data_IF_910240223345
#
_entry.id   IF_910240223345
#
_cell.length_a   1.000
_cell.length_b   1.000
_cell.length_c   1.000
_cell.angle_alpha   90.00
_cell.angle_beta   90.00
_cell.angle_gamma   90.00
#
_symmetry.space_group_name_H-M   'P 1'
#
loop_
_entity.id
_entity.type
_entity.pdbx_description
1 polymer ?
#
# COMPACT_ATOMS: atom_id res chain seq x y z
N UNK A 1 -44.16 24.26 21.57
CA UNK A 1 -43.49 23.88 20.34
C UNK A 1 -42.21 24.05 20.34
N UNK A 2 -41.17 22.48 20.67
CA UNK A 2 -40.12 22.33 19.99
C UNK A 2 -39.55 22.82 19.21
N UNK A 3 -38.80 23.50 18.40
CA UNK A 3 -38.39 23.29 17.05
C UNK A 3 -37.29 22.36 17.32
N UNK A 4 -38.03 21.23 16.57
CA UNK A 4 -36.91 20.10 16.24
C UNK A 4 -35.56 20.25 15.83
N UNK A 5 -34.73 20.24 16.29
CA UNK A 5 -33.32 20.32 16.24
C UNK A 5 -32.68 19.74 14.53
N UNK A 6 -32.93 20.68 13.69
CA UNK A 6 -32.43 19.54 12.58
C UNK A 6 -30.76 19.48 12.78
N UNK A 7 -30.93 17.74 12.75
CA UNK A 7 -29.69 17.47 12.70
C UNK A 7 -28.89 17.89 11.13
N UNK A 8 -27.59 18.31 11.43
CA UNK A 8 -26.89 18.55 10.22
C UNK A 8 -25.78 17.43 10.37
N UNK A 9 -25.48 16.92 9.06
CA UNK A 9 -25.15 15.62 8.91
C UNK A 9 -24.13 16.08 7.99
N UNK A 10 -22.67 15.57 7.69
CA UNK A 10 -22.04 15.93 6.70
C UNK A 10 -21.55 14.47 5.89
N UNK A 11 -21.37 14.25 4.84
CA UNK A 11 -21.25 13.44 3.89
C UNK A 11 -19.55 13.08 3.47
N UNK A 12 -18.65 12.22 3.90
CA UNK A 12 -17.68 12.34 2.97
C UNK A 12 -17.14 11.09 2.46
N UNK A 13 -15.85 11.13 1.24
CA UNK A 13 -15.23 12.51 1.31
C UNK A 13 -16.10 13.20 0.48
N UNK A 14 -15.48 14.75 0.25
CA UNK A 14 -15.87 15.80 -0.07
C UNK A 14 -15.52 15.53 -1.03
N UNK A 15 -16.36 16.23 -2.19
CA UNK A 15 -15.94 16.36 -3.80
C UNK A 15 -14.32 16.65 -4.18
N UNK A 16 -14.00 17.71 -3.70
CA UNK A 16 -12.80 18.15 -3.82
C UNK A 16 -11.62 17.28 -3.32
N UNK A 17 -11.99 16.79 -1.83
CA UNK A 17 -10.97 15.44 -1.19
C UNK A 17 -11.21 14.29 -2.24
N UNK A 18 -11.78 14.25 -2.67
CA UNK A 18 -11.87 12.88 -3.71
C UNK A 18 -11.51 12.82 -4.94
N UNK A 19 -11.69 14.23 -5.66
CA UNK A 19 -10.40 15.34 -6.78
C UNK A 19 -8.81 15.02 -6.15
N UNK A 20 -9.00 15.31 -4.37
CA UNK A 20 -7.26 15.45 -4.22
C UNK A 20 -6.29 14.18 -4.50
N UNK A 21 -7.48 13.36 -3.90
CA UNK A 21 -6.99 11.51 -4.19
C UNK A 21 -6.63 11.31 -5.24
N UNK A 22 -7.56 11.36 -5.88
CA UNK A 22 -7.70 10.72 -7.44
C UNK A 22 -6.23 11.38 -7.87
N UNK A 23 -6.03 12.72 -7.62
CA UNK A 23 -4.52 13.52 -8.77
C UNK A 23 -3.45 12.95 -7.90
N UNK A 24 -3.65 12.68 -6.55
CA UNK A 24 -2.33 11.78 -5.42
C UNK A 24 -2.74 10.42 -6.13
N UNK A 25 -3.08 9.78 -5.93
CA UNK A 25 -3.15 7.82 -6.77
C UNK A 25 -2.32 7.97 -8.42
N UNK A 26 -3.20 8.81 -8.65
CA UNK A 26 -2.77 8.88 -10.28
C UNK A 26 -1.36 9.32 -10.32
N UNK A 27 -0.74 10.10 -9.88
CA UNK A 27 0.34 10.83 -9.79
C UNK A 27 1.27 9.64 -8.68
N UNK A 28 0.73 9.04 -8.06
CA UNK A 28 2.01 8.01 -7.76
C UNK A 28 1.88 6.69 -8.53
N UNK A 29 1.25 6.03 -9.27
CA UNK A 29 1.08 4.98 -10.17
C UNK A 29 1.48 5.30 -11.36
N UNK A 30 1.46 6.87 -11.85
CA UNK A 30 2.51 6.94 -13.14
C UNK A 30 3.87 6.54 -13.16
N UNK A 31 4.50 7.15 -12.12
CA UNK A 31 5.42 6.62 -11.75
C UNK A 31 5.88 5.29 -11.87
N UNK A 32 4.98 4.63 -11.24
CA UNK A 32 5.27 2.90 -11.46
C UNK A 32 5.69 1.99 -12.48
N UNK A 33 4.72 2.86 -13.67
CA UNK A 33 4.46 2.42 -14.86
C UNK A 33 6.46 1.88 -15.65
N UNK A 34 7.22 2.98 -15.14
CA UNK A 34 8.20 3.49 -15.98
C UNK A 34 9.15 2.12 -15.15
N UNK A 35 8.52 2.07 -14.06
CA UNK A 35 9.91 0.66 -12.82
C UNK A 35 9.19 -0.62 -13.01
N UNK A 36 7.82 -0.88 -12.89
CA UNK A 36 7.29 -2.05 -13.38
C UNK A 36 6.30 -2.14 -14.00
N UNK A 37 6.28 -2.82 -14.96
CA UNK A 37 5.34 -2.90 -16.23
C UNK A 37 4.12 -3.92 -15.72
N UNK A 38 3.19 -3.57 -15.92
CA UNK A 38 1.95 -4.30 -15.74
C UNK A 38 1.61 -4.86 -17.35
N UNK A 39 0.79 -5.80 -17.33
CA UNK A 39 0.25 -6.60 -18.36
C UNK A 39 -1.43 -6.08 -18.43
N UNK A 40 -1.66 -6.23 -17.18
CA UNK A 40 -3.15 -6.40 -16.52
C UNK A 40 -3.90 -4.84 -16.53
N UNK A 41 -5.34 -4.33 -16.53
CA UNK A 41 -5.55 -3.08 -16.33
C UNK A 41 -5.60 -3.36 -14.80
N UNK A 42 -5.58 -1.85 -14.22
CA UNK A 42 -5.81 -1.74 -12.53
C UNK A 42 -6.80 -0.81 -12.70
N UNK A 43 -7.46 -1.23 -11.49
CA UNK A 43 -9.08 -0.91 -11.23
C UNK A 43 -8.66 -0.28 -9.69
N UNK A 44 -9.01 0.95 -9.71
CA UNK A 44 -8.94 1.60 -8.14
C UNK A 44 -9.45 2.05 -7.66
N UNK A 45 -10.28 1.94 -6.32
CA UNK A 45 -11.29 2.07 -5.53
C UNK A 45 -10.58 3.05 -4.48
N UNK A 46 -11.47 4.30 -4.71
CA UNK A 46 -11.11 4.95 -3.58
C UNK A 46 -12.31 5.54 -2.53
N UNK A 47 -12.00 5.50 -1.60
CA UNK A 47 -12.82 5.42 0.19
C UNK A 47 -12.02 6.23 1.49
N UNK A 48 -13.47 6.77 1.87
CA UNK A 48 -13.14 7.52 3.05
C UNK A 48 -12.31 6.45 4.08
N UNK A 49 -11.48 7.03 5.16
CA UNK A 49 -11.36 6.40 6.23
C UNK A 49 -11.75 7.01 7.57
N UNK A 50 -12.42 5.90 8.40
CA UNK A 50 -12.34 7.10 9.81
C UNK A 50 -10.99 7.01 10.45
N UNK A 51 -9.99 6.04 10.15
CA UNK A 51 -9.31 5.90 11.05
C UNK A 51 -8.23 7.61 11.09
N UNK A 52 -7.63 8.19 12.43
CA UNK A 52 -7.54 8.95 13.21
C UNK A 52 -6.09 9.03 12.97
N UNK A 53 -5.37 7.60 12.74
CA UNK A 53 -4.10 7.55 12.99
C UNK A 53 -3.54 7.52 11.58
N UNK A 54 -4.29 7.33 10.47
CA UNK A 54 -3.51 7.04 9.56
C UNK A 54 -4.56 7.85 7.92
N UNK A 55 -3.14 8.60 7.49
CA UNK A 55 -3.80 10.03 6.53
C UNK A 55 -4.24 8.85 5.19
N UNK A 56 -3.76 7.74 4.67
CA UNK A 56 -3.74 6.90 3.91
C UNK A 56 -3.55 5.36 4.55
N UNK A 57 -4.34 4.34 3.54
CA UNK A 57 -3.93 2.81 3.69
C UNK A 57 -5.05 2.24 2.68
N UNK A 58 -4.25 0.98 2.41
CA UNK A 58 -4.97 0.17 1.57
C UNK A 58 -4.58 -1.39 1.25
N UNK A 59 -4.90 -2.05 0.14
CA UNK A 59 -4.36 -3.32 -0.02
C UNK A 59 -5.00 -3.71 -1.39
N UNK A 60 -3.86 -4.16 -2.31
CA UNK A 60 -3.83 -4.80 -3.62
C UNK A 60 -5.05 -6.36 -2.95
N UNK A 61 -6.50 -6.40 -3.54
CA UNK A 61 -7.37 -7.58 -3.46
C UNK A 61 -7.19 -8.06 -4.17
N UNK A 62 -6.66 -7.88 -5.60
CA UNK A 62 -6.38 -8.89 -6.48
C UNK A 62 -5.58 -8.14 -7.32
N UNK A 63 -4.57 -8.66 -8.54
CA UNK A 63 -3.50 -8.55 -9.05
C UNK A 63 -4.19 -7.49 -10.63
N UNK A 64 -5.59 -7.22 -10.43
CA UNK A 64 -6.47 -6.13 -11.29
C UNK A 64 -7.30 -5.06 -10.47
N UNK A 65 -7.19 -5.46 -8.72
CA UNK A 65 -8.42 -4.46 -8.20
C UNK A 65 -6.91 -3.99 -6.76
N UNK A 66 -6.98 -2.57 -6.72
CA UNK A 66 -6.36 -1.77 -5.54
C UNK A 66 -7.60 -1.21 -4.85
N UNK A 67 -7.80 -1.15 -3.23
CA UNK A 67 -8.73 -0.60 -2.09
C UNK A 67 -7.82 0.55 -1.53
N UNK A 68 -8.19 1.79 -1.71
CA UNK A 68 -7.36 2.91 -1.22
C UNK A 68 -8.59 3.55 -0.44
N UNK A 69 -7.99 4.00 1.05
CA UNK A 69 -8.89 4.44 2.04
C UNK A 69 -7.97 5.74 2.47
N UNK A 70 -8.70 6.80 2.84
CA UNK A 70 -7.59 8.28 2.67
C UNK A 70 -8.72 8.60 4.02
N UNK A 71 -7.60 9.56 4.88
CA UNK A 71 -8.52 10.49 6.03
C UNK A 71 -7.72 12.09 6.18
N UNK A 72 -8.17 12.21 5.09
CA UNK A 72 -8.16 13.90 4.83
C UNK A 72 -7.98 14.85 5.78
N UNK A 73 -8.16 14.52 7.27
CA UNK A 73 -8.00 15.32 8.30
C UNK A 73 -6.56 15.16 8.89
N UNK A 74 -6.20 14.22 8.46
CA UNK A 74 -4.83 13.99 9.29
C UNK A 74 -3.44 14.32 8.11
N UNK A 75 -2.47 15.21 8.91
CA UNK A 75 -1.65 15.85 8.38
C UNK A 75 -0.68 15.22 7.22
N UNK A 76 -0.26 15.30 6.19
CA UNK A 76 0.30 14.32 5.37
C UNK A 76 -0.36 12.83 4.38
N UNK A 77 -2.04 13.61 4.94
CA UNK A 77 -2.84 12.25 4.08
C UNK A 77 -2.17 12.44 2.75
N UNK A 78 -2.02 12.98 1.89
CA UNK A 78 -1.75 13.21 0.04
C UNK A 78 -0.35 11.86 0.35
N UNK A 79 0.46 12.52 1.25
CA UNK A 79 1.73 11.56 0.61
C UNK A 79 1.90 10.27 1.16
N UNK A 80 1.01 9.81 2.55
CA UNK A 80 0.79 8.60 3.19
C UNK A 80 -0.14 7.96 1.51
N UNK A 81 -1.13 8.76 1.73
CA UNK A 81 -2.20 7.71 0.59
C UNK A 81 -1.04 7.47 -0.88
N UNK A 82 -0.20 8.36 -1.54
CA UNK A 82 0.21 8.33 -2.73
C UNK A 82 1.32 7.06 -2.44
N UNK A 83 2.07 6.92 -1.32
CA UNK A 83 2.85 5.83 -0.73
C UNK A 83 1.82 4.33 -0.54
N UNK A 84 0.97 4.67 -0.25
CA UNK A 84 0.07 3.56 0.01
C UNK A 84 -0.54 2.78 -1.68
N UNK A 85 -0.36 3.97 -2.19
CA UNK A 85 -1.02 3.41 -3.95
C UNK A 85 0.04 2.59 -4.67
N UNK A 86 1.42 3.12 -4.26
CA UNK A 86 2.84 2.53 -4.90
C UNK A 86 2.85 1.32 -4.60
N UNK A 87 2.67 1.16 -3.22
CA UNK A 87 3.05 -0.14 -2.11
C UNK A 87 1.89 -1.35 -2.86
N UNK A 88 0.95 -0.92 -2.56
CA UNK A 88 -0.25 -1.77 -3.42
C UNK A 88 -0.36 -2.31 -4.93
N UNK A 89 0.50 -0.99 -5.45
CA UNK A 89 1.25 -1.40 -7.05
C UNK A 89 1.64 -2.15 -7.03
N UNK A 90 2.84 -2.77 -6.27
CA UNK A 90 3.72 -3.56 -5.92
C UNK A 90 3.04 -4.88 -5.86
N UNK A 91 2.30 -5.38 -4.69
CA UNK A 91 1.54 -6.13 -4.53
C UNK A 91 0.99 -6.96 -5.72
N UNK A 92 -0.16 -5.87 -6.07
CA UNK A 92 -1.07 -6.02 -7.32
C UNK A 92 0.53 -6.83 -8.55
N UNK A 93 1.24 -6.28 -8.88
CA UNK A 93 2.55 -6.45 -10.07
C UNK A 93 2.84 -7.92 -9.45
N UNK A 94 2.86 -8.19 -8.32
CA UNK A 94 4.11 -9.50 -8.07
C UNK A 94 2.74 -10.88 -7.69
N UNK A 95 1.30 -10.27 -7.50
CA UNK A 95 0.66 -11.31 -7.81
C UNK A 95 -0.20 -11.92 -9.23
N UNK A 96 0.18 -10.86 -10.26
CA UNK A 96 0.61 -10.92 -12.18
C UNK A 96 1.33 -11.67 -12.46
N UNK A 97 2.40 -11.77 -11.53
CA UNK A 97 3.76 -11.88 -12.43
C UNK A 97 3.79 -13.55 -11.58
N UNK A 98 3.61 -14.02 -10.40
CA UNK A 98 3.18 -15.25 -9.21
C UNK A 98 2.26 -15.96 -9.82
N UNK A 99 0.83 -15.74 -9.91
CA UNK A 99 -0.13 -16.39 -9.83
C UNK A 99 -0.83 -16.32 -8.94
N UNK A 100 -1.41 -17.32 -8.04
CA UNK A 100 -1.82 -17.88 -6.64
C UNK A 100 -0.41 -17.18 -5.61
N UNK A 101 -1.49 -16.61 -4.39
CA UNK A 101 -0.58 -16.53 -3.75
C UNK A 101 -1.48 -17.09 -2.63
N UNK A 102 -0.85 -18.50 -2.32
CA UNK A 102 -1.34 -19.61 -1.49
C UNK A 102 -0.90 -19.70 0.43
N UNK A 103 0.20 -18.93 -0.12
CA UNK A 103 0.79 -18.74 1.07
C UNK A 103 1.90 -17.70 1.79
N UNK A 104 1.99 -17.36 3.14
CA UNK A 104 1.79 -16.31 3.95
C UNK A 104 3.51 -15.84 3.48
N UNK A 105 4.93 -16.40 3.36
CA UNK A 105 5.81 -16.13 2.75
C UNK A 105 5.70 -14.82 1.40
N UNK A 106 4.85 -15.81 0.45
CA UNK A 106 4.53 -14.76 -0.36
C UNK A 106 3.78 -13.45 -0.72
N UNK A 107 2.78 -13.45 0.35
CA UNK A 107 2.30 -12.01 0.91
C UNK A 107 3.14 -11.22 1.28
N UNK A 108 4.47 -11.74 1.99
CA UNK A 108 5.00 -10.83 2.55
C UNK A 108 6.40 -10.10 1.24
N UNK A 109 6.87 -11.52 0.34
CA UNK A 109 7.04 -10.86 -1.09
C UNK A 109 6.13 -10.05 -1.56
N UNK A 110 5.27 -10.00 -1.62
CA UNK A 110 4.60 -8.96 -2.73
C UNK A 110 4.55 -7.39 -1.74
N UNK A 111 4.59 -7.73 -0.41
CA UNK A 111 4.65 -6.50 0.27
C UNK A 111 6.19 -6.02 0.18
N UNK A 112 7.13 -6.44 0.22
CA UNK A 112 8.53 -5.95 0.23
C UNK A 112 8.44 -5.74 -1.32
N UNK A 113 7.99 -6.24 -2.01
CA UNK A 113 7.88 -5.34 -3.66
C UNK A 113 7.12 -4.35 -3.82
N UNK A 114 6.27 -3.86 -3.10
CA UNK A 114 5.75 -2.78 -2.82
C UNK A 114 6.59 -1.38 -1.89
N UNK A 115 7.53 -2.11 -1.14
CA UNK A 115 7.74 -1.13 -0.81
C UNK A 115 9.62 -0.61 -1.18
N UNK A 116 9.77 -1.64 -2.33
CA UNK A 116 11.26 -1.59 -2.98
C UNK A 116 10.58 -0.68 -3.75
N UNK A 117 9.52 -0.53 -4.37
CA UNK A 117 9.33 0.04 -5.65
C UNK A 117 9.01 2.18 -5.02
N UNK A 118 8.94 2.51 -3.69
CA UNK A 118 8.45 3.58 -3.15
C UNK A 118 10.05 4.17 -2.97
N UNK A 119 10.89 3.30 -2.74
CA UNK A 119 12.38 3.62 -2.88
C UNK A 119 12.89 4.46 -4.36
N UNK A 120 12.78 3.34 -5.52
CA UNK A 120 13.17 3.41 -6.45
C UNK A 120 12.04 4.87 -7.34
N UNK A 121 10.43 5.13 -7.03
CA UNK A 121 9.89 6.07 -7.09
C UNK A 121 9.96 7.61 -6.54
N UNK A 122 10.83 7.42 -5.53
CA UNK A 122 10.94 8.61 -4.17
C UNK A 122 11.97 9.84 -4.29
N UNK A 123 12.01 9.90 -6.04
CA UNK A 123 13.71 10.57 -5.86
C UNK A 123 12.72 12.25 -6.25
N UNK A 124 12.79 12.25 -4.62
CA UNK A 124 13.64 13.94 -4.33
C UNK A 124 13.95 13.91 -2.86
N UNK A 125 15.20 14.41 -2.87
CA UNK A 125 16.25 14.84 -1.62
C UNK A 125 15.60 14.65 -0.59
N UNK A 126 15.93 13.91 0.56
CA UNK A 126 16.29 14.40 2.00
C UNK A 126 15.12 13.81 2.82
N UNK A 127 14.83 12.71 3.09
CA UNK A 127 14.53 11.82 3.79
C UNK A 127 15.35 10.57 4.07
N UNK A 128 16.08 10.66 5.02
CA UNK A 128 16.51 9.39 6.14
C UNK A 128 15.49 8.77 6.94
N UNK A 129 14.46 7.94 6.18
CA UNK A 129 13.71 7.84 7.14
C UNK A 129 14.01 6.14 6.66
N UNK A 130 14.73 6.42 8.09
CA UNK A 130 15.05 4.57 8.32
C UNK A 130 13.40 3.54 8.37
N UNK A 131 13.76 3.02 7.48
CA UNK A 131 12.61 2.04 7.56
C UNK A 131 12.13 1.45 8.67
N UNK A 132 13.51 1.10 9.27
CA UNK A 132 13.71 -0.22 10.50
C UNK A 132 12.73 -0.17 11.17
N UNK A 133 11.87 1.25 11.37
CA UNK A 133 10.62 0.81 12.60
C UNK A 133 9.38 0.09 11.58
N UNK A 134 8.98 0.27 10.59
CA UNK A 134 8.07 0.01 9.87
C UNK A 134 8.21 -1.25 9.18
N UNK A 135 9.32 -1.60 8.86
CA UNK A 135 9.97 -3.04 8.81
C UNK A 135 10.30 -3.99 10.24
N UNK A 136 10.64 -3.25 11.10
CA UNK A 136 10.21 -4.18 12.11
C UNK A 136 8.58 -4.50 13.35
N UNK A 137 8.14 -3.90 12.51
CA UNK A 137 6.70 -3.47 13.08
C UNK A 137 6.35 -4.72 11.83
N UNK A 138 6.61 -5.13 10.98
CA UNK A 138 5.83 -6.12 10.04
C UNK A 138 6.79 -7.23 10.05
N UNK A 139 7.76 -7.27 10.57
CA UNK A 139 8.57 -8.60 10.73
C UNK A 139 8.37 -9.33 11.91
N UNK A 140 7.79 -8.11 13.15
CA UNK A 140 7.18 -8.87 14.11
C UNK A 140 5.81 -9.37 14.37
N UNK A 141 5.22 -8.79 13.37
CA UNK A 141 3.61 -8.93 13.03
C UNK A 141 3.82 -10.91 12.12
N UNK A 142 4.95 -10.62 11.37
CA UNK A 142 5.27 -12.09 10.66
C UNK A 142 5.60 -12.94 11.50
N UNK A 143 6.72 -12.57 12.59
CA UNK A 143 7.36 -13.55 13.41
C UNK A 143 6.20 -14.37 14.08
N UNK A 144 5.08 -13.33 14.44
CA UNK A 144 3.55 -13.77 15.40
C UNK A 144 3.26 -14.57 14.56
N UNK A 145 2.87 -14.88 13.08
CA UNK A 145 1.97 -15.34 12.21
C UNK A 145 3.15 -16.97 11.93
N UNK A 146 4.12 -16.22 11.34
CA UNK A 146 4.99 -17.43 11.68
C UNK A 146 5.38 -18.87 12.53
N UNK A 147 5.19 -18.11 13.88
CA UNK A 147 4.95 -18.92 14.77
C UNK A 147 4.03 -19.74 15.19
N UNK A 148 2.80 -18.92 14.73
CA UNK A 148 1.51 -19.88 15.34
C UNK A 148 1.84 -20.92 13.51
N UNK A 149 2.02 -20.52 13.00
CA UNK A 149 2.29 -22.11 11.54
C UNK A 149 3.62 -22.41 11.74
N UNK A 150 3.74 -23.47 12.58
CA UNK A 150 5.87 -23.80 12.30
C UNK A 150 5.96 -24.11 10.77
N UNK A 151 6.86 -23.67 10.54
CA UNK A 151 8.19 -23.96 9.15
C UNK A 151 9.46 -23.76 9.71
N UNK A 152 10.16 -24.96 10.04
CA UNK A 152 11.99 -24.81 10.25
C UNK A 152 12.70 -24.74 9.06
N UNK A 153 12.13 -24.62 7.90
CA UNK A 153 13.03 -24.33 7.10
C UNK A 153 13.10 -22.63 6.11
N UNK A 154 12.34 -21.76 6.82
CA UNK A 154 12.01 -20.40 5.99
C UNK A 154 14.27 -20.34 5.73
N UNK A 155 14.76 -20.00 5.16
CA UNK A 155 15.87 -19.08 4.69
C UNK A 155 15.89 -17.99 4.14
N UNK A 156 16.49 -16.88 4.87
CA UNK A 156 16.42 -15.43 4.49
C UNK A 156 17.37 -15.05 3.26
N UNK A 157 17.92 -15.96 3.41
CA UNK A 157 19.00 -15.98 2.29
C UNK A 157 18.15 -16.18 0.60
N UNK A 158 17.28 -17.00 0.93
CA UNK A 158 16.71 -16.89 -0.44
C UNK A 158 15.99 -16.27 -0.93
N UNK A 159 15.25 -15.05 -0.18
CA UNK A 159 14.08 -14.01 -0.10
C UNK A 159 14.81 -13.08 -0.48
N UNK A 160 16.29 -12.76 -0.04
CA UNK A 160 17.77 -11.99 -0.65
C UNK A 160 18.04 -12.05 -2.06
N UNK A 161 18.01 -13.67 -2.24
CA UNK A 161 18.37 -14.00 -3.10
C UNK A 161 17.33 -13.66 -4.97
N UNK A 162 15.94 -13.68 -4.44
CA UNK A 162 14.87 -14.09 -4.84
C UNK A 162 14.43 -12.07 -5.47
N UNK A 163 14.77 -11.56 -4.35
CA UNK A 163 15.28 -9.91 -4.63
C UNK A 163 16.24 -9.72 -5.47
N UNK A 164 17.32 -10.20 -5.69
CA UNK A 164 18.32 -9.56 -6.23
C UNK A 164 18.22 -10.27 -7.84
N UNK A 165 17.49 -11.54 -7.64
CA UNK A 165 17.22 -11.65 -9.50
C UNK A 165 16.16 -11.01 -9.90
N UNK A 166 14.85 -10.82 -9.18
CA UNK A 166 14.11 -9.65 -9.87
C UNK A 166 14.71 -8.70 -10.24
N UNK A 167 15.49 -8.05 -10.17
CA UNK A 167 16.57 -6.88 -10.89
C UNK A 167 17.71 -6.58 -10.97
N UNK A 168 18.00 -8.00 -11.84
CA UNK A 168 19.26 -8.08 -12.84
C UNK A 168 18.75 -8.75 -14.23
#
# INVERSE_FOLDING_TARGET
MERGQRMSFTLRPERHELEEARRTVEGGLESCKYVLEKEKSLEVNLGASSDERRGGHGLAESEEVLQLFFNPRIDGWKTQLQKTAVNCYGEAWFRENKGSIDFVWEKFLASVTGLMLLEETGESREVEKDFSEEWMEKEGKLESMLSTEAYEDFSWQDVRNAGEKAFN
#
